data_IF_424534192083
#
_entry.id   IF_424534192083
#
_cell.length_a   1.000
_cell.length_b   1.000
_cell.length_c   1.000
_cell.angle_alpha   90.00
_cell.angle_beta   90.00
_cell.angle_gamma   90.00
#
_symmetry.space_group_name_H-M   'P 1'
#
loop_
_entity.id
_entity.type
_entity.pdbx_description
1 polymer ?
#
# COMPACT_ATOMS: atom_id res chain seq x y z
N UNK A 1 25.38 1.83 11.89
CA UNK A 1 24.65 1.98 11.26
C UNK A 1 24.28 0.91 9.96
N UNK A 2 23.14 0.33 9.70
CA UNK A 2 23.81 -0.64 8.49
C UNK A 2 24.30 0.28 7.26
N UNK A 3 24.95 -0.58 6.22
CA UNK A 3 25.30 -0.27 4.96
C UNK A 3 24.36 0.71 3.82
N UNK A 4 24.84 1.61 3.64
CA UNK A 4 23.94 1.93 1.89
C UNK A 4 23.74 1.35 1.11
N UNK A 5 24.32 -0.04 1.05
CA UNK A 5 24.05 -0.79 -0.15
C UNK A 5 23.05 -2.30 0.54
N UNK A 6 22.69 -2.39 2.06
CA UNK A 6 21.59 -3.17 2.39
C UNK A 6 20.26 -2.09 2.69
N UNK A 7 19.95 -0.99 2.43
CA UNK A 7 19.27 0.29 2.07
C UNK A 7 18.80 0.21 1.15
N UNK A 8 19.65 -0.40 0.20
CA UNK A 8 19.52 0.13 -1.31
C UNK A 8 18.59 -1.33 -1.79
N UNK A 9 19.32 -2.71 -1.27
CA UNK A 9 18.77 -4.00 -1.56
C UNK A 9 17.40 -3.66 -0.46
N UNK A 10 16.56 -3.64 0.34
CA UNK A 10 15.46 -4.08 0.90
C UNK A 10 15.22 -2.88 0.35
N UNK A 11 15.34 -1.58 -0.24
CA UNK A 11 14.26 -1.00 -1.60
C UNK A 11 14.21 -2.24 -2.61
N UNK A 12 15.13 -2.74 -3.48
CA UNK A 12 15.17 -3.42 -4.68
C UNK A 12 13.95 -4.86 -3.94
N UNK A 13 14.12 -5.28 -3.31
CA UNK A 13 13.39 -5.97 -2.67
C UNK A 13 11.76 -6.02 -2.44
N UNK A 14 10.99 -4.70 -2.39
CA UNK A 14 9.73 -4.08 -2.30
C UNK A 14 9.55 -3.76 -3.70
N UNK A 15 10.75 -3.41 -4.81
CA UNK A 15 10.34 -3.60 -6.78
C UNK A 15 10.39 -4.54 -7.10
N UNK A 16 11.36 -5.96 -6.49
CA UNK A 16 10.76 -7.20 -7.10
C UNK A 16 9.70 -7.80 -6.59
N UNK A 17 9.96 -7.76 -5.55
CA UNK A 17 7.87 -8.38 -4.75
C UNK A 17 6.94 -7.79 -5.57
N UNK A 18 7.06 -6.52 -6.00
CA UNK A 18 5.79 -5.71 -6.10
C UNK A 18 5.42 -6.00 -7.74
N UNK A 19 5.92 -6.18 -8.81
CA UNK A 19 6.16 -6.67 -10.02
C UNK A 19 4.98 -8.23 -10.13
N UNK A 20 5.36 -9.28 -9.32
CA UNK A 20 4.74 -10.08 -9.80
C UNK A 20 3.38 -10.37 -8.93
N UNK A 21 3.21 -10.01 -8.05
CA UNK A 21 2.42 -9.47 -6.95
C UNK A 21 1.02 -8.51 -7.97
N UNK A 22 1.31 -7.46 -8.32
CA UNK A 22 0.64 -6.58 -9.49
C UNK A 22 -0.22 -8.03 -10.12
N UNK A 23 0.75 -8.02 -10.62
CA UNK A 23 -0.23 -9.51 -12.03
C UNK A 23 -0.83 -10.44 -11.51
N UNK A 24 -0.58 -11.06 -10.34
CA UNK A 24 -1.33 -12.13 -9.30
C UNK A 24 -2.43 -11.29 -8.56
N UNK A 25 -2.59 -10.15 -8.35
CA UNK A 25 -3.36 -9.59 -7.17
C UNK A 25 -4.78 -9.11 -8.40
N UNK A 26 -4.13 -8.75 -9.89
CA UNK A 26 -5.01 -8.07 -10.52
C UNK A 26 -5.99 -9.45 -11.50
N UNK A 27 -5.24 -10.34 -12.00
CA UNK A 27 -5.71 -11.66 -12.19
C UNK A 27 -6.68 -12.65 -10.85
N UNK A 28 -6.11 -12.50 -9.81
CA UNK A 28 -7.15 -12.76 -8.61
C UNK A 28 -8.27 -12.49 -8.46
N UNK A 29 -8.09 -10.52 -8.41
CA UNK A 29 -9.15 -9.63 -7.99
C UNK A 29 -10.19 -10.07 -9.74
N UNK A 30 -9.90 -10.39 -10.51
CA UNK A 30 -10.76 -10.78 -11.98
C UNK A 30 -11.54 -11.80 -11.67
N UNK A 31 -10.40 -13.12 -11.24
CA UNK A 31 -11.16 -14.33 -11.65
C UNK A 31 -12.47 -14.62 -10.77
N UNK A 32 -11.75 -14.31 -9.74
CA UNK A 32 -12.79 -14.11 -8.17
C UNK A 32 -13.92 -12.66 -7.92
N UNK A 33 -14.07 -12.01 -8.42
CA UNK A 33 -14.75 -11.04 -8.34
C UNK A 33 -14.11 -10.12 -7.13
N UNK A 34 -12.63 -10.51 -6.44
CA UNK A 34 -12.71 -10.45 -4.90
C UNK A 34 -11.86 -9.09 -4.59
N UNK A 35 -12.09 -7.84 -5.49
CA UNK A 35 -12.15 -6.81 -5.39
C UNK A 35 -11.54 -5.92 -4.42
N UNK A 36 -12.98 -6.23 -3.23
CA UNK A 36 -12.72 -5.84 -1.46
C UNK A 36 -11.84 -6.34 -0.89
N UNK A 37 -12.04 -7.89 -1.36
CA UNK A 37 -11.19 -8.93 0.23
C UNK A 37 -9.80 -8.97 -0.56
N UNK A 38 -9.24 -8.10 -1.71
CA UNK A 38 -8.17 -7.99 -2.43
C UNK A 38 -7.34 -6.56 -1.52
N UNK A 39 -8.31 -5.57 -1.06
CA UNK A 39 -7.81 -4.76 -0.94
C UNK A 39 -8.00 -4.36 0.64
N UNK A 40 -8.76 -5.06 1.49
CA UNK A 40 -8.20 -5.51 2.63
C UNK A 40 -7.48 -6.56 2.88
N UNK A 41 -6.76 -7.56 1.97
CA UNK A 41 -5.46 -7.84 2.52
C UNK A 41 -4.34 -7.18 1.89
N UNK A 42 -4.53 -6.19 1.01
CA UNK A 42 -3.93 -5.55 0.52
C UNK A 42 -3.64 -4.08 1.66
N UNK A 43 -4.43 -3.85 2.86
CA UNK A 43 -3.99 -2.91 4.03
C UNK A 43 -3.59 -3.44 5.35
N UNK A 44 -4.04 -4.75 5.30
CA UNK A 44 -3.59 -5.53 6.43
C UNK A 44 -2.28 -6.06 6.02
N UNK A 45 -1.56 -6.31 4.92
CA UNK A 45 0.11 -6.23 4.61
C UNK A 45 0.88 -5.46 4.82
N UNK A 46 0.06 -4.12 4.80
CA UNK A 46 0.47 -2.44 5.12
C UNK A 46 0.47 -2.68 6.17
N UNK A 47 -0.50 -2.32 7.25
CA UNK A 47 -0.71 -2.61 9.02
C UNK A 47 0.90 -3.25 9.18
N UNK A 48 0.69 -4.78 8.94
CA UNK A 48 1.84 -6.02 9.11
C UNK A 48 3.19 -5.38 8.78
N UNK A 49 3.44 -5.27 8.08
CA UNK A 49 4.58 -3.99 7.99
C UNK A 49 5.33 -3.03 8.46
N UNK A 50 4.41 -2.18 8.78
CA UNK A 50 4.19 -0.96 9.31
C UNK A 50 4.72 -1.11 11.07
N UNK A 51 4.24 -2.40 11.40
CA UNK A 51 4.60 -3.04 12.66
C UNK A 51 5.21 -3.39 12.61
N UNK A 52 6.31 -4.40 11.88
CA UNK A 52 7.18 -4.94 11.64
C UNK A 52 8.64 -3.62 11.51
N UNK A 53 7.93 -2.60 10.55
CA UNK A 53 9.26 -2.14 11.00
C UNK A 53 9.61 -1.27 12.86
N UNK A 54 8.43 -1.15 13.47
CA UNK A 54 8.26 -0.46 14.38
C UNK A 54 9.05 -1.98 15.35
N UNK A 55 8.79 -2.90 15.28
CA UNK A 55 9.72 -3.88 15.92
C UNK A 55 11.37 -3.99 15.47
N UNK A 56 11.30 -3.56 14.22
CA UNK A 56 13.08 -3.60 13.69
C UNK A 56 13.76 -2.57 14.20
N UNK A 57 13.06 -1.41 14.77
CA UNK A 57 13.59 -0.32 15.30
C UNK A 57 14.62 -0.50 16.37
N UNK A 58 14.03 -1.78 17.60
CA UNK A 58 14.35 -2.20 18.65
C UNK A 58 14.54 -3.49 19.04
N UNK A 59 14.51 -4.22 17.55
CA UNK A 59 14.22 -5.56 18.04
C UNK A 59 15.55 -6.08 16.85
N UNK A 60 15.54 -7.18 16.42
CA UNK A 60 16.12 -7.98 15.53
C UNK A 60 15.52 -7.12 13.91
N UNK A 61 16.98 -7.24 13.43
CA UNK A 61 17.16 -6.46 12.15
C UNK A 61 16.48 -6.68 10.95
N UNK A 62 16.87 -8.21 10.84
CA UNK A 62 16.15 -8.79 9.78
C UNK A 62 14.58 -8.53 9.40
N UNK A 63 13.77 -8.37 10.36
CA UNK A 63 12.61 -8.03 10.17
C UNK A 63 12.18 -7.16 8.99
N UNK A 64 13.10 -6.21 8.62
CA UNK A 64 13.07 -5.00 7.75
C UNK A 64 12.85 -6.31 6.49
N UNK A 65 13.62 -7.26 5.92
CA UNK A 65 13.63 -8.03 5.09
C UNK A 65 12.11 -8.45 4.65
N UNK A 66 11.57 -8.81 5.94
CA UNK A 66 10.01 -9.36 6.08
C UNK A 66 9.08 -8.02 5.39
N UNK A 67 9.39 -6.73 6.28
CA UNK A 67 8.19 -5.74 5.71
C UNK A 67 8.10 -5.24 4.93
N UNK A 68 10.04 -5.52 3.94
CA UNK A 68 10.09 -5.01 2.69
C UNK A 68 9.51 -6.13 1.34
N UNK A 69 9.21 -7.35 1.94
CA UNK A 69 8.08 -8.08 1.39
C UNK A 69 6.61 -8.03 0.84
N UNK A 70 6.26 -7.62 2.58
CA UNK A 70 4.80 -6.98 2.90
C UNK A 70 4.69 -6.19 1.98
N UNK A 71 5.75 -4.94 2.25
CA UNK A 71 5.41 -3.89 1.46
C UNK A 71 5.14 -3.94 -0.17
N UNK A 72 5.94 -4.53 -0.72
CA UNK A 72 6.00 -4.77 -1.77
C UNK A 72 4.65 -5.57 -2.70
N UNK A 73 4.55 -6.70 -2.04
CA UNK A 73 2.76 -7.54 -2.34
C UNK A 73 1.55 -6.59 -1.84
N UNK A 74 1.77 -6.04 -0.86
CA UNK A 74 0.89 -5.53 -0.71
C UNK A 74 0.67 -3.97 -0.50
N UNK A 75 0.84 -3.16 -0.04
CA UNK A 75 0.65 -1.52 -0.29
C UNK A 75 1.77 -1.21 -1.37
N UNK A 76 2.82 -1.44 -2.15
CA UNK A 76 2.71 -1.25 -3.42
C UNK A 76 2.35 -1.88 -4.40
N UNK A 77 1.56 -2.63 -4.02
CA UNK A 77 0.47 -3.24 -5.38
C UNK A 77 -0.55 -3.16 -5.52
N UNK A 78 -1.28 -1.90 -4.71
CA UNK A 78 -2.82 -1.43 -4.48
C UNK A 78 -2.90 -1.43 -6.30
N UNK A 79 -2.59 -0.73 -6.88
CA UNK A 79 -3.17 0.31 -7.98
C UNK A 79 -3.56 -1.09 -9.21
N UNK A 80 -2.95 -2.26 -9.23
CA UNK A 80 -3.19 -3.05 -10.13
C UNK A 80 -4.83 -3.77 -9.93
N UNK A 81 -5.13 -4.02 -8.42
CA UNK A 81 -6.57 -4.29 -8.45
C UNK A 81 -7.61 -3.03 -8.28
N UNK A 82 -7.41 -1.77 -7.22
CA UNK A 82 -7.63 -0.64 -7.51
C UNK A 82 -8.57 0.21 -8.63
N UNK A 83 -7.65 -0.04 -9.80
CA UNK A 83 -8.17 0.92 -11.38
C UNK A 83 -8.92 -0.50 -11.92
N UNK A 84 -8.65 -1.98 -11.72
CA UNK A 84 -9.24 -2.67 -12.19
C UNK A 84 -10.67 -3.03 -11.45
N UNK A 85 -10.84 -2.48 -10.74
CA UNK A 85 -12.24 -2.63 -9.69
C UNK A 85 -13.05 -1.22 -10.11
N UNK A 86 -12.43 -0.23 -9.85
CA UNK A 86 -12.60 1.01 -10.52
C UNK A 86 -13.18 1.19 -11.89
N UNK A 87 -12.77 0.48 -13.03
CA UNK A 87 -12.95 0.22 -14.44
C UNK A 87 -14.82 -0.72 -14.51
N UNK A 88 -14.76 -1.70 -13.44
CA UNK A 88 -15.90 -2.44 -13.35
C UNK A 88 -16.55 -2.06 -12.48
N UNK A 89 -16.65 -1.03 -11.40
CA UNK A 89 -17.46 -0.09 -10.95
C UNK A 89 -18.08 1.18 -11.39
N UNK A 90 -17.33 2.19 -11.73
CA UNK A 90 -17.85 2.95 -12.81
C UNK A 90 -17.85 3.23 -13.79
N UNK A 91 -17.73 1.51 -14.49
CA UNK A 91 -17.93 1.85 -16.27
C UNK A 91 -17.43 2.74 -16.94
N UNK A 92 -17.35 2.10 -18.12
CA UNK A 92 -16.15 2.48 -19.43
C UNK A 92 -16.25 4.60 -19.11
N UNK A 93 -17.92 5.01 -19.52
CA UNK A 93 -17.86 6.03 -19.64
C UNK A 93 -17.22 6.87 -18.98
N UNK A 94 -17.20 6.71 -17.83
CA UNK A 94 -16.55 7.12 -16.07
C UNK A 94 -15.63 6.86 -16.11
N UNK A 95 -14.72 5.98 -16.81
CA UNK A 95 -13.60 5.07 -16.34
C UNK A 95 -12.41 6.49 -16.01
N UNK A 96 -12.05 7.39 -17.17
CA UNK A 96 -11.31 8.47 -17.07
C UNK A 96 -11.22 9.41 -15.71
N UNK A 97 -12.47 9.85 -15.79
CA UNK A 97 -12.95 11.13 -14.70
C UNK A 97 -12.70 10.41 -13.14
N UNK A 98 -13.17 9.01 -13.19
CA UNK A 98 -12.72 8.18 -11.88
C UNK A 98 -11.68 8.07 -11.71
N UNK A 99 -10.47 7.39 -12.86
CA UNK A 99 -8.91 6.91 -12.37
C UNK A 99 -8.29 8.77 -11.96
N UNK A 100 -8.96 10.04 -12.55
CA UNK A 100 -8.31 10.90 -12.37
C UNK A 100 -8.40 10.96 -11.07
N UNK A 101 -9.55 10.81 -10.16
CA UNK A 101 -9.66 11.15 -8.86
C UNK A 101 -8.98 10.57 -7.95
N UNK A 102 -8.65 9.28 -8.09
CA UNK A 102 -7.80 8.29 -8.09
C UNK A 102 -6.41 8.49 -8.16
N UNK A 103 -6.34 8.81 -9.36
CA UNK A 103 -4.67 9.66 -9.66
C UNK A 103 -4.30 10.86 -8.99
N UNK A 104 -5.29 12.06 -8.56
CA UNK A 104 -4.92 13.20 -8.52
C UNK A 104 -4.90 12.99 -6.55
N UNK A 105 -5.32 12.25 -5.85
CA UNK A 105 -5.07 11.93 -4.44
C UNK A 105 -3.81 10.95 -4.59
N UNK A 106 -3.42 9.98 -5.18
CA UNK A 106 -2.13 8.96 -5.05
C UNK A 106 -0.87 10.26 -5.47
N UNK A 107 -1.07 11.27 -6.49
CA UNK A 107 -0.21 12.25 -6.53
C UNK A 107 0.27 13.35 -5.61
N UNK A 108 -0.75 13.61 -4.85
CA UNK A 108 -0.73 14.61 -3.92
C UNK A 108 -0.45 13.94 -2.67
N UNK A 109 -0.95 12.74 -2.48
CA UNK A 109 0.08 11.59 -1.11
C UNK A 109 1.51 11.45 -1.72
N UNK A 110 1.64 11.33 -2.81
CA UNK A 110 3.24 11.17 -3.26
C UNK A 110 4.06 12.70 -3.27
N UNK A 111 3.49 13.61 -3.39
CA UNK A 111 4.16 14.59 -3.54
C UNK A 111 4.31 15.29 -2.04
N UNK A 112 3.12 14.90 -0.80
CA UNK A 112 2.87 15.46 0.29
C UNK A 112 3.91 14.37 1.28
N UNK A 113 3.83 13.02 0.69
CA UNK A 113 4.53 11.82 1.60
C UNK A 113 6.26 12.17 2.57
N UNK A 114 6.54 12.11 1.37
CA UNK A 114 8.08 12.04 1.80
C UNK A 114 8.77 13.60 2.75
N UNK A 115 8.07 15.04 2.50
CA UNK A 115 8.39 15.72 2.85
C UNK A 115 7.67 15.58 4.75
N UNK A 116 6.73 15.67 4.64
CA UNK A 116 6.15 14.93 5.93
C UNK A 116 6.51 13.78 6.34
N UNK A 117 7.53 12.71 6.27
CA UNK A 117 8.14 11.89 6.75
C UNK A 117 9.21 12.67 7.16
N UNK A 118 10.22 13.25 6.35
CA UNK A 118 11.33 13.97 6.63
C UNK A 118 11.11 15.00 8.24
N UNK A 119 9.67 15.90 7.81
CA UNK A 119 9.51 16.33 9.28
C UNK A 119 9.03 16.28 10.27
N UNK A 120 9.20 14.91 9.94
CA UNK A 120 8.47 13.71 11.42
C UNK A 120 9.44 13.58 12.04
N UNK A 121 10.28 12.86 11.24
CA UNK A 121 11.88 12.49 11.75
C UNK A 121 12.66 13.66 12.33
N UNK A 122 12.72 14.36 11.83
CA UNK A 122 13.54 15.94 12.35
C UNK A 122 13.26 16.47 13.35
N UNK A 123 11.44 16.04 13.72
CA UNK A 123 11.29 16.50 14.99
C UNK A 123 11.06 16.28 16.04
N UNK A 124 11.00 14.69 15.79
CA UNK A 124 10.76 13.59 16.70
C UNK A 124 12.26 12.79 17.28
N UNK A 125 13.17 12.75 16.35
CA UNK A 125 14.52 11.85 16.58
C UNK A 125 13.99 10.60 16.15
N UNK A 126 12.86 9.94 15.65
CA UNK A 126 12.83 8.90 15.87
C UNK A 126 12.11 8.47 14.61
N UNK A 127 12.07 7.04 14.03
CA UNK A 127 11.21 6.39 13.04
C UNK A 127 10.28 6.21 13.20
N UNK A 128 9.76 5.76 14.25
CA UNK A 128 8.55 5.10 14.98
C UNK A 128 7.27 5.81 14.34
N UNK A 129 7.42 7.42 14.93
CA UNK A 129 6.02 8.47 14.40
C UNK A 129 5.69 8.02 13.14
N UNK A 130 6.18 7.97 11.94
CA UNK A 130 6.50 7.42 10.43
C UNK A 130 5.91 6.28 10.70
N UNK A 131 6.13 5.13 11.00
CA UNK A 131 5.44 4.42 10.91
C UNK A 131 4.29 4.16 11.64
N UNK A 132 3.93 4.48 12.43
CA UNK A 132 2.43 5.03 13.14
C UNK A 132 2.05 5.71 12.39
N UNK A 133 2.22 6.78 11.56
CA UNK A 133 1.46 6.77 10.48
C UNK A 133 0.92 6.47 9.51
N UNK A 134 1.78 5.70 8.54
CA UNK A 134 2.02 4.62 8.20
C UNK A 134 0.91 3.36 8.43
N UNK A 135 0.91 3.23 9.38
CA UNK A 135 -0.14 2.11 10.11
C UNK A 135 -1.80 2.59 9.92
N UNK A 136 -1.60 3.95 10.99
CA UNK A 136 -2.83 4.79 10.86
C UNK A 136 -3.50 4.80 9.52
N UNK A 137 -2.78 5.57 8.39
CA UNK A 137 -3.02 4.94 6.78
C UNK A 137 -3.20 3.72 6.51
N UNK A 138 -2.84 2.97 6.62
CA UNK A 138 -2.94 1.53 6.21
C UNK A 138 -4.50 1.04 6.84
N UNK A 139 -4.68 1.62 7.96
CA UNK A 139 -6.24 1.47 8.92
C UNK A 139 -6.91 1.71 7.99
N UNK A 140 -7.06 2.97 7.72
CA UNK A 140 -7.99 4.27 7.32
C UNK A 140 -8.36 3.87 5.87
N UNK A 141 -7.42 2.72 5.55
CA UNK A 141 -7.44 1.79 3.76
C UNK A 141 -8.33 1.09 4.07
N UNK A 142 -8.18 0.16 4.91
CA UNK A 142 -8.88 -0.87 5.91
C UNK A 142 -10.17 -1.12 6.29
N UNK A 143 -10.47 0.13 6.75
CA UNK A 143 -11.90 1.11 7.53
C UNK A 143 -12.81 1.28 6.14
N UNK A 144 -11.83 2.06 5.21
CA UNK A 144 -12.81 2.47 4.11
C UNK A 144 -13.28 1.07 3.47
N UNK A 145 -12.53 -0.37 2.95
CA UNK A 145 -12.88 -0.97 2.50
C UNK A 145 -13.58 -1.90 3.54
N UNK A 146 -13.85 -1.90 4.42
CA UNK A 146 -14.76 -2.54 4.96
C UNK A 146 -16.28 -1.91 4.88
N UNK A 147 -16.22 -0.54 4.92
CA UNK A 147 -17.25 0.02 4.82
C UNK A 147 -17.90 0.25 3.33
N UNK A 148 -17.20 -0.24 2.47
CA UNK A 148 -17.65 -0.53 1.38
C UNK A 148 -18.22 -1.37 1.07
N UNK A 149 -19.43 -1.63 0.57
CA UNK A 149 -20.31 -2.52 -0.06
C UNK A 149 -21.00 -2.48 -1.03
N UNK A 150 -20.10 -3.41 -2.37
CA UNK A 150 -20.03 -3.31 -3.67
C UNK A 150 -21.80 -3.33 -3.85
N UNK A 151 -22.69 -2.73 -4.08
CA UNK A 151 -23.92 -2.80 -4.91
C UNK A 151 -23.85 -3.57 -5.84
N UNK A 152 -24.64 -4.90 -6.45
CA UNK A 152 -24.72 -5.46 -7.44
C UNK A 152 -24.49 -4.89 -8.90
N UNK A 153 -23.74 -5.02 -9.34
CA UNK A 153 -23.35 -4.39 -10.74
C UNK A 153 -24.56 -4.16 -11.33
N UNK A 154 -24.24 -2.90 -11.93
CA UNK A 154 -25.82 -2.74 -12.53
C UNK A 154 -25.55 -3.39 -14.39
N UNK A 155 -26.59 -4.21 -14.49
CA UNK A 155 -27.34 -4.84 -15.41
C UNK A 155 -27.26 -4.29 -16.98
#
# INVERSE_FOLDING_TARGET
GQSIVAGGAVTAVVGLASMPARSLWARHAEIHDAYRSSLVIIALLGVGASLLLMVAGHGPWWLIWVAALMTGIGPSSWNSVGMLGLIVFAGPAKAGRASGVVLSGFLVGLGIGPPFFGWIVDTTGDYTAVWVTSMVTALLGFVTMLMWSPKDRPS
#
